data_IF_658375096343
#
_entry.id   IF_658375096343
#
_cell.length_a   1.000
_cell.length_b   1.000
_cell.length_c   1.000
_cell.angle_alpha   90.00
_cell.angle_beta   90.00
_cell.angle_gamma   90.00
#
_symmetry.space_group_name_H-M   'P 1'
#
loop_
_entity.id
_entity.type
_entity.pdbx_description
1 polymer ?
#
# COMPACT_ATOMS: atom_id res chain seq x y z
N UNK A 1 33.29 -19.09 -23.28
CA UNK A 1 31.93 -18.32 -22.43
C UNK A 1 30.71 -19.42 -22.31
N UNK A 2 30.10 -19.92 -23.29
CA UNK A 2 28.86 -20.64 -23.22
C UNK A 2 29.24 -21.71 -22.39
N UNK A 3 30.44 -22.43 -22.36
CA UNK A 3 30.51 -23.97 -21.04
C UNK A 3 30.52 -23.26 -19.71
N UNK A 4 30.77 -22.25 -19.28
CA UNK A 4 30.59 -22.07 -17.91
C UNK A 4 29.06 -21.73 -17.45
N UNK A 5 28.01 -20.82 -18.73
CA UNK A 5 26.75 -20.99 -18.55
C UNK A 5 25.93 -22.37 -18.47
N UNK A 6 26.46 -23.20 -19.31
CA UNK A 6 26.15 -24.43 -19.36
C UNK A 6 26.33 -25.48 -18.24
N UNK A 7 27.15 -25.02 -17.21
CA UNK A 7 27.79 -25.77 -16.14
C UNK A 7 27.05 -24.94 -14.65
N UNK A 8 26.76 -24.01 -15.18
CA UNK A 8 26.03 -23.15 -14.10
C UNK A 8 24.40 -23.62 -14.03
N UNK A 9 24.40 -24.09 -15.10
CA UNK A 9 22.48 -24.56 -15.39
C UNK A 9 22.29 -25.55 -15.29
N UNK A 10 23.47 -26.79 -15.11
CA UNK A 10 23.43 -28.26 -14.54
C UNK A 10 24.10 -28.09 -12.85
N UNK A 11 24.33 -27.32 -12.64
CA UNK A 11 24.80 -26.98 -11.12
C UNK A 11 23.38 -26.93 -10.68
N UNK A 12 22.58 -25.84 -10.98
CA UNK A 12 21.12 -25.37 -10.33
C UNK A 12 19.96 -26.93 -10.27
N UNK A 13 19.95 -27.61 -11.31
CA UNK A 13 19.41 -29.02 -11.47
C UNK A 13 19.36 -30.04 -10.69
N UNK A 14 20.89 -29.99 -10.61
CA UNK A 14 21.47 -30.71 -9.70
C UNK A 14 21.54 -30.33 -7.76
N UNK A 15 20.80 -29.21 -7.53
CA UNK A 15 20.59 -29.12 -6.37
C UNK A 15 19.29 -29.55 -5.86
N UNK A 16 18.31 -29.84 -6.81
CA UNK A 16 17.11 -30.77 -6.48
C UNK A 16 16.97 -31.96 -5.97
N UNK A 17 18.03 -32.96 -6.22
CA UNK A 17 17.98 -34.31 -5.79
C UNK A 17 18.86 -34.70 -4.19
N UNK A 18 18.93 -33.73 -3.55
CA UNK A 18 20.12 -33.78 -2.08
C UNK A 18 18.61 -33.37 -0.85
N UNK A 19 17.59 -33.69 -1.53
CA UNK A 19 16.39 -33.19 -0.06
C UNK A 19 16.11 -34.76 0.70
N UNK A 20 16.34 -34.67 1.93
CA UNK A 20 15.81 -35.65 2.75
C UNK A 20 14.63 -35.80 2.58
N UNK A 21 13.84 -36.98 2.87
CA UNK A 21 12.58 -38.03 2.90
C UNK A 21 11.49 -36.92 3.96
N UNK A 22 11.85 -36.43 4.96
CA UNK A 22 11.74 -35.51 5.95
C UNK A 22 11.42 -34.26 5.56
N UNK A 23 13.03 -33.36 4.44
CA UNK A 23 12.68 -32.45 4.02
C UNK A 23 11.46 -32.66 3.11
N UNK A 24 11.36 -33.29 1.85
CA UNK A 24 10.24 -33.67 0.74
C UNK A 24 8.99 -33.58 1.43
N UNK A 25 9.21 -34.37 2.49
CA UNK A 25 7.29 -34.08 3.37
C UNK A 25 7.30 -33.52 3.93
N UNK A 26 7.95 -32.23 4.80
CA UNK A 26 7.48 -30.74 5.07
C UNK A 26 7.48 -30.00 3.93
N UNK A 27 8.35 -30.07 2.67
CA UNK A 27 7.67 -29.14 2.15
C UNK A 27 6.50 -29.30 1.57
N UNK A 28 5.64 -30.76 1.00
CA UNK A 28 4.33 -31.10 0.92
C UNK A 28 3.29 -30.97 2.13
N UNK A 29 3.51 -30.81 2.91
CA UNK A 29 2.94 -30.55 4.35
C UNK A 29 2.94 -29.18 4.07
N UNK A 30 3.96 -28.64 4.19
CA UNK A 30 4.01 -26.85 3.89
C UNK A 30 2.74 -26.75 2.77
N UNK A 31 2.75 -27.21 1.21
CA UNK A 31 2.31 -27.34 0.41
C UNK A 31 0.47 -27.26 1.07
N UNK A 32 -0.06 -28.45 1.76
CA UNK A 32 -1.16 -28.58 1.64
C UNK A 32 -1.18 -27.42 2.45
N UNK A 33 -0.88 -26.70 3.26
CA UNK A 33 -1.24 -25.83 4.05
C UNK A 33 -1.83 -24.51 3.19
N UNK A 34 -2.73 -24.18 2.91
CA UNK A 34 -3.52 -22.75 2.50
C UNK A 34 -3.19 -21.62 3.27
N UNK A 35 -2.50 -21.83 4.51
CA UNK A 35 -2.17 -20.34 4.57
C UNK A 35 -0.63 -19.97 4.49
N UNK A 36 0.27 -21.04 4.17
CA UNK A 36 1.23 -21.10 3.52
C UNK A 36 1.53 -20.45 1.95
N UNK A 37 0.77 -20.80 1.59
CA UNK A 37 0.22 -20.49 0.03
C UNK A 37 -0.04 -18.85 -0.76
N UNK A 38 1.24 -18.22 -1.18
CA UNK A 38 0.88 -17.01 -1.52
C UNK A 38 -0.40 -16.86 -3.05
N UNK A 39 -0.91 -15.97 -2.84
CA UNK A 39 -1.88 -15.80 -3.82
C UNK A 39 -3.48 -16.29 -3.37
N UNK A 40 -3.42 -17.37 -2.18
CA UNK A 40 -4.82 -17.66 -2.11
C UNK A 40 -5.85 -17.10 -1.66
N UNK A 41 -7.02 -17.22 -1.39
CA UNK A 41 -7.93 -16.13 -0.79
C UNK A 41 -8.75 -16.84 0.21
N UNK A 42 -8.66 -16.27 1.69
CA UNK A 42 -9.85 -17.09 2.62
C UNK A 42 -10.46 -15.80 3.55
N UNK A 43 -11.22 -16.23 4.33
CA UNK A 43 -11.51 -15.45 5.35
C UNK A 43 -10.46 -14.98 6.11
N UNK A 44 -10.54 -13.85 6.71
CA UNK A 44 -9.91 -13.22 7.86
C UNK A 44 -9.53 -14.10 9.05
N UNK A 45 -10.52 -14.81 9.47
CA UNK A 45 -10.85 -15.78 10.55
C UNK A 45 -9.91 -17.16 10.51
N UNK A 46 -10.07 -17.30 8.86
CA UNK A 46 -9.20 -18.62 9.20
C UNK A 46 -7.71 -18.70 8.47
N UNK A 47 -7.20 -17.02 8.40
CA UNK A 47 -5.69 -16.87 8.34
C UNK A 47 -4.75 -17.12 9.85
N UNK A 48 -4.09 -17.52 9.38
CA UNK A 48 -3.08 -17.05 11.11
C UNK A 48 -2.75 -15.61 11.29
N UNK A 49 -2.26 -15.48 12.53
CA UNK A 49 -1.59 -14.41 12.96
C UNK A 49 -0.23 -13.88 12.59
N UNK A 50 -0.12 -12.96 12.26
CA UNK A 50 1.19 -11.99 11.43
C UNK A 50 1.53 -12.75 10.21
N UNK A 51 -0.20 -13.01 9.47
CA UNK A 51 0.14 -13.44 7.93
C UNK A 51 0.56 -12.32 7.21
N UNK A 52 1.24 -12.20 5.92
CA UNK A 52 1.22 -11.11 5.56
C UNK A 52 0.23 -11.12 4.13
N UNK A 53 -0.91 -10.18 4.01
CA UNK A 53 -2.15 -10.13 3.50
C UNK A 53 -2.67 -9.12 2.13
N UNK A 54 -2.92 -8.65 1.24
CA UNK A 54 -3.88 -7.80 0.54
C UNK A 54 -4.86 -7.81 0.21
N UNK A 55 -5.42 -6.91 -0.65
CA UNK A 55 -7.01 -6.98 -1.19
C UNK A 55 -7.85 -7.30 -0.35
N UNK A 56 -8.02 -6.36 0.43
CA UNK A 56 -8.27 -6.84 1.76
C UNK A 56 -10.31 -6.33 2.09
N UNK A 57 -11.08 -6.59 2.05
CA UNK A 57 -12.35 -6.49 1.98
C UNK A 57 -12.63 -5.13 3.02
N UNK A 58 -13.69 -4.38 3.48
CA UNK A 58 -14.26 -3.66 4.35
C UNK A 58 -15.34 -4.03 5.26
N UNK A 59 -16.46 -4.56 4.19
CA UNK A 59 -17.64 -5.21 4.18
C UNK A 59 -18.22 -6.53 3.80
N UNK A 60 -17.86 -8.03 4.39
CA UNK A 60 -17.77 -9.18 3.88
C UNK A 60 -18.63 -8.90 2.94
N UNK A 61 -18.04 -10.04 1.30
CA UNK A 61 -19.15 -9.89 -0.42
C UNK A 61 -18.64 -8.77 -0.75
N UNK A 62 -18.37 -7.39 0.02
CA UNK A 62 -18.72 -6.13 -1.20
C UNK A 62 -16.83 -6.24 -1.73
N UNK A 63 -16.34 -7.07 -2.18
CA UNK A 63 -14.95 -7.39 -2.95
C UNK A 63 -13.76 -6.87 -2.11
N UNK A 64 -13.13 -6.65 -2.38
CA UNK A 64 -11.43 -5.81 -1.83
C UNK A 64 -11.26 -4.91 -2.35
N UNK A 65 -11.06 -3.96 -1.43
CA UNK A 65 -10.75 -2.44 -1.37
C UNK A 65 -9.86 -1.81 -0.89
N UNK A 66 -9.02 -2.53 0.38
CA UNK A 66 -7.54 -1.98 1.15
C UNK A 66 -6.68 -2.65 0.51
N UNK A 67 -5.41 -2.39 0.63
CA UNK A 67 -4.08 -2.99 -0.24
C UNK A 67 -4.09 -3.21 -1.35
N UNK A 68 -4.41 -2.04 -2.08
CA UNK A 68 -4.23 -2.91 -3.88
C UNK A 68 -3.14 -2.28 -4.55
N UNK A 69 -2.56 -1.47 -4.09
CA UNK A 69 -1.45 -0.56 -4.48
C UNK A 69 -0.21 -1.46 -4.71
N UNK A 70 0.56 -1.55 -6.01
CA UNK A 70 1.41 -2.40 -6.09
C UNK A 70 2.74 -2.22 -5.10
N UNK A 71 3.14 -3.41 -4.89
CA UNK A 71 4.10 -4.02 -3.54
C UNK A 71 3.58 -3.27 -1.91
N UNK A 72 1.96 -3.24 -2.24
CA UNK A 72 1.99 -2.82 -0.44
C UNK A 72 1.04 -4.58 -0.04
N UNK A 73 1.27 -4.03 1.04
CA UNK A 73 1.21 -5.26 2.72
C UNK A 73 0.46 -5.02 3.88
N UNK A 74 -0.71 -5.86 4.43
CA UNK A 74 -0.63 -5.59 5.65
C UNK A 74 -0.63 -6.78 6.01
N UNK A 75 -0.80 -6.54 7.58
CA UNK A 75 -0.57 -7.52 8.36
C UNK A 75 -1.42 -8.03 9.46
N UNK A 76 -1.72 -9.48 10.00
CA UNK A 76 -2.76 -9.70 11.02
C UNK A 76 -2.09 -9.35 12.08
N UNK A 77 -2.66 -8.77 13.40
CA UNK A 77 -2.16 -8.92 14.53
C UNK A 77 -2.96 -9.37 15.41
N UNK A 78 -4.21 -9.25 15.22
CA UNK A 78 -4.85 -10.12 16.22
C UNK A 78 -6.54 -10.81 15.45
N UNK A 79 -6.60 -12.31 15.92
CA UNK A 79 -7.92 -12.80 15.22
C UNK A 79 -8.88 -13.04 16.20
N UNK A 80 -9.75 -13.06 15.96
CA UNK A 80 -11.14 -13.23 16.29
C UNK A 80 -11.51 -13.92 18.10
N UNK A 81 -11.53 -12.90 19.24
CA UNK A 81 -11.15 -14.30 20.28
C UNK A 81 -12.61 -13.87 20.89
N UNK A 82 -13.13 -15.21 21.43
CA UNK A 82 -14.25 -14.84 22.20
C UNK A 82 -15.70 -14.54 21.30
N UNK A 83 -16.50 -13.56 22.20
CA UNK A 83 -17.36 -12.75 21.45
C UNK A 83 -17.09 -11.55 20.12
N UNK A 84 -15.60 -11.21 19.79
CA UNK A 84 -15.51 -10.41 19.11
C UNK A 84 -15.49 -11.17 17.79
N UNK A 85 -16.30 -10.43 16.73
CA UNK A 85 -16.10 -10.80 15.39
C UNK A 85 -15.26 -10.16 14.58
N UNK A 86 -14.29 -9.14 14.88
CA UNK A 86 -13.46 -8.54 14.07
C UNK A 86 -12.07 -8.79 14.52
N UNK A 87 -11.08 -8.85 13.35
CA UNK A 87 -9.96 -9.14 13.24
C UNK A 87 -9.25 -7.91 13.58
N UNK A 88 -8.13 -7.59 13.89
CA UNK A 88 -7.55 -6.29 14.27
C UNK A 88 -6.49 -6.55 13.03
N UNK A 89 -6.34 -5.82 12.00
CA UNK A 89 -5.35 -5.89 10.89
C UNK A 89 -4.65 -4.26 11.01
N UNK A 90 -3.07 -4.39 10.77
CA UNK A 90 -2.30 -3.24 10.14
C UNK A 90 -2.23 -3.12 9.08
N UNK A 91 -2.23 -1.38 8.81
CA UNK A 91 -2.42 -1.30 7.32
C UNK A 91 -1.09 -0.87 7.03
N UNK A 92 -0.90 -0.50 5.47
CA UNK A 92 0.56 -0.02 5.18
C UNK A 92 0.11 1.69 5.43
N UNK A 93 -0.60 2.50 5.72
CA UNK A 93 -0.69 3.60 6.49
C UNK A 93 0.25 3.30 7.97
N UNK A 94 0.59 2.20 8.66
CA UNK A 94 0.60 1.88 9.77
C UNK A 94 -0.99 2.34 10.82
N UNK A 95 -1.59 2.47 10.38
CA UNK A 95 -2.84 2.17 10.90
C UNK A 95 -3.45 1.12 11.04
N UNK A 96 -4.14 0.56 12.57
CA UNK A 96 -4.72 -0.38 13.01
C UNK A 96 -5.95 -0.46 12.93
N UNK A 97 -6.50 -1.42 12.14
CA UNK A 97 -8.42 -1.42 11.77
C UNK A 97 -9.00 -2.50 12.08
N UNK A 98 -9.83 -2.35 12.93
CA UNK A 98 -11.02 -3.72 13.06
C UNK A 98 -11.70 -3.94 11.35
N UNK A 99 -11.75 -5.21 11.03
CA UNK A 99 -12.35 -5.71 9.91
C UNK A 99 -12.89 -6.89 10.58
N UNK A 100 -14.17 -7.47 10.34
CA UNK A 100 -14.94 -8.57 10.47
C UNK A 100 -14.23 -9.71 9.79
N UNK A 101 -14.20 -10.72 10.43
CA UNK A 101 -13.48 -12.45 10.88
C UNK A 101 -13.82 -12.66 9.15
N UNK A 102 -15.26 -12.48 8.53
CA UNK A 102 -15.66 -12.50 7.57
C UNK A 102 -15.29 -12.18 5.98
N UNK A 103 -14.46 -10.92 6.62
CA UNK A 103 -14.25 -10.61 5.10
C UNK A 103 -13.21 -11.27 4.34
N UNK A 104 -12.41 -11.39 3.22
CA UNK A 104 -12.03 -11.62 2.54
C UNK A 104 -10.54 -11.13 2.60
N UNK A 105 -9.24 -12.11 2.09
CA UNK A 105 -8.30 -11.24 2.18
C UNK A 105 -7.29 -12.01 1.27
N UNK A 106 -6.03 -11.94 0.92
CA UNK A 106 -5.31 -12.72 -0.27
C UNK A 106 -4.02 -12.49 0.61
N UNK A 107 -3.44 -14.20 0.48
CA UNK A 107 -2.28 -14.06 1.41
C UNK A 107 -1.06 -13.55 0.46
N UNK A 108 -0.38 -12.90 0.87
CA UNK A 108 1.47 -12.15 0.35
C UNK A 108 1.08 -10.66 0.12
N UNK A 109 1.68 -10.27 -1.06
CA UNK A 109 2.11 -8.70 -1.06
C UNK A 109 1.24 -8.75 -2.83
N UNK A 110 1.01 -7.32 -2.80
CA UNK A 110 0.82 -7.22 -4.38
C UNK A 110 2.09 -6.39 -5.18
N UNK A 111 1.73 -7.53 -6.64
CA UNK A 111 2.82 -7.90 -7.17
C UNK A 111 3.93 -6.61 -7.56
N UNK A 112 4.98 -6.06 -8.40
CA UNK A 112 5.28 -4.80 -8.82
C UNK A 112 6.07 -4.15 -7.68
N UNK A 113 6.92 -4.74 -6.13
CA UNK A 113 7.30 -4.16 -5.21
C UNK A 113 8.41 -2.41 -6.26
N UNK A 114 9.16 -3.11 -7.33
CA UNK A 114 9.99 -1.93 -7.52
C UNK A 114 8.89 -0.45 -7.80
N UNK A 115 7.98 -0.50 -8.27
CA UNK A 115 7.01 0.27 -9.00
C UNK A 115 7.54 1.69 -8.42
N UNK A 116 7.52 1.97 -6.87
CA UNK A 116 7.84 2.71 -6.15
C UNK A 116 9.21 3.92 -6.90
N UNK A 117 10.01 2.82 -6.74
CA UNK A 117 11.25 3.24 -7.50
C UNK A 117 11.14 3.86 -8.82
N UNK A 118 10.72 3.90 -9.63
CA UNK A 118 10.93 3.63 -11.04
C UNK A 118 10.62 5.88 -11.25
N UNK A 119 11.68 6.50 -11.70
CA UNK A 119 11.51 7.81 -11.73
C UNK A 119 10.98 7.96 -13.37
N UNK A 120 10.52 8.53 -13.71
CA UNK A 120 10.44 9.50 -14.94
C UNK A 120 11.45 10.62 -15.43
N UNK A 121 11.82 10.63 -16.54
CA UNK A 121 12.97 10.77 -17.50
C UNK A 121 12.72 12.19 -18.24
N UNK A 122 11.24 11.98 -18.60
CA UNK A 122 10.98 13.48 -19.12
C UNK A 122 9.51 13.55 -19.01
N UNK A 123 9.40 14.63 -19.18
CA UNK A 123 7.91 15.27 -18.91
C UNK A 123 6.82 14.78 -19.95
N UNK A 124 7.37 14.24 -20.93
CA UNK A 124 6.50 13.53 -21.77
C UNK A 124 5.48 12.00 -21.80
N UNK A 125 7.13 11.72 -20.63
CA UNK A 125 6.45 10.42 -20.04
C UNK A 125 4.89 10.95 -18.77
N UNK A 126 5.00 11.56 -18.09
CA UNK A 126 3.86 12.27 -17.36
C UNK A 126 2.70 12.43 -18.20
N UNK A 127 2.85 12.38 -19.69
CA UNK A 127 1.60 13.22 -20.68
C UNK A 127 1.25 12.36 -20.95
N UNK A 128 1.94 11.29 -21.08
CA UNK A 128 1.23 9.56 -21.51
C UNK A 128 0.60 8.78 -20.37
N UNK A 129 1.02 9.18 -18.71
CA UNK A 129 0.41 8.97 -18.08
C UNK A 129 -1.04 9.30 -17.32
N UNK A 130 -1.43 10.44 -18.24
CA UNK A 130 -2.74 11.53 -18.30
C UNK A 130 -2.16 12.23 -17.63
N UNK A 131 -1.25 12.80 -17.35
CA UNK A 131 -1.10 13.46 -15.99
C UNK A 131 -0.65 14.90 -16.92
N UNK A 132 -1.95 16.40 -16.51
CA UNK A 132 -1.81 17.55 -17.15
C UNK A 132 -0.25 18.45 -15.79
N UNK A 133 0.39 19.56 -16.39
CA UNK A 133 1.25 20.30 -15.55
C UNK A 133 0.81 20.47 -14.64
N UNK A 134 0.64 21.30 -13.87
CA UNK A 134 0.65 21.82 -12.07
C UNK A 134 0.96 23.07 -12.30
N UNK A 135 0.06 24.08 -12.12
CA UNK A 135 0.87 25.42 -11.79
C UNK A 135 0.56 25.87 -10.51
N UNK A 136 2.05 26.05 -9.90
CA UNK A 136 1.96 26.26 -8.28
C UNK A 136 1.49 27.71 -8.33
N UNK A 137 1.24 27.99 -6.83
CA UNK A 137 -0.13 29.12 -6.43
C UNK A 137 0.73 30.26 -6.48
N UNK A 138 1.94 29.60 -6.24
CA UNK A 138 3.09 31.17 -6.18
C UNK A 138 3.06 32.21 -7.56
N UNK A 139 2.91 31.12 -9.24
CA UNK A 139 2.92 31.40 -10.04
C UNK A 139 1.70 31.90 -10.59
N UNK A 140 0.30 32.26 -9.88
CA UNK A 140 -0.86 32.62 -9.99
C UNK A 140 -0.99 34.33 -9.48
N UNK A 141 -1.79 34.96 -10.36
CA UNK A 141 -1.98 36.05 -9.38
C UNK A 141 -3.00 35.94 -7.85
N UNK A 142 -3.08 36.92 -7.14
CA UNK A 142 -3.38 37.24 -6.07
C UNK A 142 -5.36 36.81 -5.75
N UNK A 143 -5.86 36.98 -7.20
CA UNK A 143 -7.12 36.53 -7.66
C UNK A 143 -7.31 35.64 -7.18
N UNK A 144 -6.43 34.03 -7.94
CA UNK A 144 -6.55 33.24 -8.63
C UNK A 144 -6.22 32.13 -7.22
N UNK A 145 -5.19 32.66 -6.30
CA UNK A 145 -4.72 31.26 -5.52
C UNK A 145 -4.17 32.64 -4.14
N UNK A 146 -4.15 32.17 -3.22
CA UNK A 146 -3.98 32.48 -1.69
C UNK A 146 -2.22 32.81 -1.58
N UNK A 147 -1.55 32.14 -2.51
CA UNK A 147 0.09 32.70 -2.68
C UNK A 147 0.15 33.46 -3.93
N UNK A 148 -0.47 34.05 -4.82
CA UNK A 148 -0.43 34.74 -5.60
C UNK A 148 -0.10 36.25 -5.64
N UNK A 149 0.53 36.65 -6.43
CA UNK A 149 0.73 38.23 -6.35
C UNK A 149 2.21 38.70 -6.07
N UNK A 150 2.16 39.52 -5.21
CA UNK A 150 3.32 40.27 -4.85
C UNK A 150 4.68 40.43 -5.82
N UNK A 151 5.75 41.34 -5.47
CA UNK A 151 6.65 41.79 -6.76
C UNK A 151 7.90 40.23 -6.55
N UNK A 152 8.24 39.79 -7.59
CA UNK A 152 9.21 38.74 -8.17
C UNK A 152 8.35 37.67 -6.95
N UNK A 153 9.41 36.53 -6.78
CA UNK A 153 8.91 35.20 -6.41
C UNK A 153 8.85 35.30 -4.68
N UNK A 154 7.42 35.90 -4.32
CA UNK A 154 7.07 35.62 -2.72
C UNK A 154 6.29 34.71 -2.70
N UNK A 155 5.99 34.15 -1.31
CA UNK A 155 5.09 33.34 -0.97
C UNK A 155 4.82 33.54 -0.18
N UNK A 156 4.43 35.06 0.08
CA UNK A 156 3.17 35.39 0.44
C UNK A 156 3.60 36.77 0.25
N UNK A 157 2.22 37.38 -0.50
CA UNK A 157 2.16 39.29 -0.12
C UNK A 157 2.22 39.63 1.39
N UNK A 158 2.46 40.58 1.69
CA UNK A 158 3.09 40.93 2.84
C UNK A 158 1.81 41.51 4.29
N UNK A 159 0.79 41.33 4.27
CA UNK A 159 -0.35 41.43 4.61
C UNK A 159 -0.92 40.39 5.80
N UNK A 160 -0.66 38.98 5.08
CA UNK A 160 -1.19 37.78 6.17
C UNK A 160 -0.22 36.49 5.67
N UNK A 161 1.00 36.48 6.93
CA UNK A 161 1.56 35.07 7.29
C UNK A 161 1.15 34.16 7.57
N UNK A 162 -0.19 33.72 6.34
CA UNK A 162 -0.55 32.43 6.47
C UNK A 162 -0.51 31.24 6.00
N UNK A 163 -0.10 30.36 6.76
CA UNK A 163 0.71 29.22 5.84
C UNK A 163 0.09 28.09 5.05
N UNK A 164 0.72 27.69 4.34
CA UNK A 164 0.66 27.20 2.95
C UNK A 164 -0.85 26.47 3.15
N UNK A 165 -1.87 27.13 1.90
CA UNK A 165 -2.95 26.34 1.26
C UNK A 165 -3.38 26.30 -0.01
N UNK A 166 -4.39 25.20 0.15
CA UNK A 166 -4.99 25.05 -0.86
C UNK A 166 -5.62 26.54 -2.13
N UNK A 167 -5.85 26.43 -2.97
CA UNK A 167 -6.74 27.64 -3.74
C UNK A 167 -8.31 28.12 -3.06
N UNK A 168 -8.26 26.56 -2.21
CA UNK A 168 -9.82 27.10 -1.87
C UNK A 168 -9.65 27.65 -0.07
N UNK A 169 -8.32 28.29 0.28
CA UNK A 169 -7.63 28.25 1.71
C UNK A 169 -7.75 27.48 2.44
N UNK A 170 -7.60 26.14 2.63
CA UNK A 170 -7.69 24.93 3.02
C UNK A 170 -5.97 24.94 3.70
N UNK A 171 -5.49 24.95 4.67
CA UNK A 171 -4.41 24.57 5.50
C UNK A 171 -3.79 23.07 4.58
N UNK A 172 -1.81 23.18 4.49
CA UNK A 172 -1.88 21.91 3.80
C UNK A 172 -0.83 21.56 4.83
N UNK A 173 -0.51 22.45 5.54
CA UNK A 173 1.04 21.94 6.52
C UNK A 173 0.63 22.10 8.05
N UNK A 174 1.16 21.77 9.13
CA UNK A 174 1.05 21.68 10.11
C UNK A 174 0.23 20.53 10.53
N UNK A 175 -0.15 19.59 10.08
CA UNK A 175 -1.07 18.70 10.56
C UNK A 175 -2.80 18.66 10.50
N UNK A 176 -2.81 19.78 9.65
CA UNK A 176 -4.53 20.28 9.46
C UNK A 176 -4.93 18.84 8.86
N UNK A 177 -6.31 18.37 9.54
CA UNK A 177 -6.83 16.90 9.39
C UNK A 177 -8.03 17.01 8.69
N UNK A 178 -8.34 17.00 7.45
CA UNK A 178 -9.34 16.79 6.64
C UNK A 178 -10.64 16.23 6.99
N UNK A 179 -10.71 14.86 7.97
CA UNK A 179 -11.31 14.17 8.37
C UNK A 179 -12.06 15.03 8.65
N UNK A 180 -13.62 15.14 8.66
CA UNK A 180 -14.53 15.62 9.68
C UNK A 180 -14.22 14.85 10.95
N UNK A 181 -14.65 16.10 12.19
CA UNK A 181 -14.12 15.30 13.47
C UNK A 181 -15.50 13.98 13.90
N UNK A 182 -16.48 14.34 13.48
CA UNK A 182 -18.10 13.55 13.57
C UNK A 182 -17.70 12.56 13.14
N UNK A 183 -17.20 12.00 11.96
CA UNK A 183 -16.75 11.05 11.59
C UNK A 183 -15.79 10.25 11.99
N UNK A 184 -15.31 10.95 13.12
CA UNK A 184 -13.87 10.31 13.42
C UNK A 184 -14.32 9.83 15.16
N UNK A 185 -14.98 10.43 16.13
CA UNK A 185 -15.80 10.21 17.46
C UNK A 185 -16.57 8.47 17.26
N UNK A 186 -16.94 7.93 16.50
CA UNK A 186 -18.07 6.91 16.21
C UNK A 186 -17.10 5.60 15.95
N UNK A 187 -15.65 5.65 15.43
CA UNK A 187 -14.90 4.59 14.88
C UNK A 187 -13.86 4.29 16.65
#
# INVERSE_FOLDING_TARGET
>A
MLRILLLSLFTDMARVEGRTFRERMANYMATLDINSQIGSCMPLGAMRIGTIIHNIEINPGQGGKLVRSAGTFARILKLPEGKSRCCLVKLPSREEKFIDAKCRATIGQVSNPGHGAKKLRKAGQSRWLGRRPTVRGVAMNPVDHPHGGGEGKSKSSGSHGRGSRTPWGKPTKCGYKTRSPKRKRQV
#
